data_IF_624278109705
#
_entry.id   IF_624278109705
#
_cell.length_a   1.000
_cell.length_b   1.000
_cell.length_c   1.000
_cell.angle_alpha   90.00
_cell.angle_beta   90.00
_cell.angle_gamma   90.00
#
_symmetry.space_group_name_H-M   'P 1'
#
loop_
_entity.id
_entity.type
_entity.pdbx_description
1 polymer ?
#
# COMPACT_ATOMS: atom_id res chain seq x y z
N UNK A 1 -19.66 22.18 0.15
CA UNK A 1 -18.88 21.81 1.56
C UNK A 1 -17.97 22.18 1.71
N UNK A 2 -17.36 23.66 2.24
CA UNK A 2 -16.00 23.96 2.52
C UNK A 2 -14.95 22.91 2.96
N UNK A 3 -14.06 22.59 2.05
CA UNK A 3 -12.82 21.93 2.61
C UNK A 3 -12.07 22.27 3.00
N UNK A 4 -11.88 21.64 4.59
CA UNK A 4 -10.95 22.23 5.63
C UNK A 4 -9.44 22.17 4.89
N UNK A 5 -9.48 23.61 4.85
CA UNK A 5 -7.99 24.29 4.71
C UNK A 5 -7.24 23.21 5.18
N UNK A 6 -6.77 22.77 6.58
CA UNK A 6 -6.01 21.88 7.29
C UNK A 6 -5.82 20.31 6.06
N UNK A 7 -7.13 20.08 6.03
CA UNK A 7 -7.24 18.63 5.17
C UNK A 7 -6.24 18.76 3.69
N UNK A 8 -6.71 19.83 3.26
CA UNK A 8 -5.92 20.18 1.93
C UNK A 8 -4.22 20.09 1.66
N UNK A 9 -3.66 20.91 3.22
CA UNK A 9 -2.68 20.67 3.08
C UNK A 9 -1.50 19.67 3.51
N UNK A 10 -2.80 18.73 4.06
CA UNK A 10 -2.15 17.24 4.41
C UNK A 10 -2.35 16.20 3.04
N UNK A 11 -3.22 16.22 2.12
CA UNK A 11 -3.06 15.91 1.03
C UNK A 11 -2.22 16.11 0.27
N UNK A 12 -1.92 17.17 0.06
CA UNK A 12 -0.73 18.24 -0.73
C UNK A 12 0.63 17.50 -0.17
N UNK A 13 0.99 17.49 0.78
CA UNK A 13 1.77 16.93 1.64
C UNK A 13 2.06 15.21 1.17
N UNK A 14 1.07 14.76 0.82
CA UNK A 14 1.19 13.14 0.96
C UNK A 14 1.22 12.26 -0.91
N UNK A 15 0.77 14.09 -1.41
CA UNK A 15 0.80 13.84 -3.11
C UNK A 15 2.11 14.35 -3.42
N UNK A 16 3.65 14.58 -2.37
CA UNK A 16 5.01 14.25 -2.49
C UNK A 16 5.06 13.31 -2.16
N UNK A 17 4.41 11.84 -1.87
CA UNK A 17 4.63 10.90 -1.62
C UNK A 17 4.59 10.02 -2.61
N UNK A 18 3.81 10.20 -3.66
CA UNK A 18 3.48 9.33 -4.94
C UNK A 18 4.36 8.92 -5.56
N UNK A 19 4.74 8.04 -5.50
CA UNK A 19 6.15 7.46 -6.58
C UNK A 19 5.73 7.63 -7.74
N UNK A 20 6.73 7.70 -9.16
CA UNK A 20 6.80 8.05 -10.51
C UNK A 20 6.04 6.90 -11.34
N UNK A 21 5.16 6.54 -12.08
CA UNK A 21 4.92 5.62 -12.72
C UNK A 21 5.30 3.97 -12.80
N UNK A 22 6.83 4.15 -13.41
CA UNK A 22 7.54 3.05 -13.27
C UNK A 22 8.27 2.23 -12.31
N UNK A 23 8.23 2.96 -10.93
CA UNK A 23 8.62 2.60 -9.93
C UNK A 23 6.65 2.50 -9.09
N UNK A 24 5.86 2.93 -9.36
CA UNK A 24 4.68 2.21 -8.74
C UNK A 24 3.87 0.80 -9.12
N UNK A 25 4.60 0.37 -10.57
CA UNK A 25 4.10 -0.72 -10.80
C UNK A 25 4.92 -2.41 -10.12
N UNK A 26 6.47 -1.70 -10.02
CA UNK A 26 7.09 -2.88 -9.08
C UNK A 26 6.93 -2.53 -7.29
N UNK A 27 6.44 -1.37 -6.97
CA UNK A 27 5.83 -1.29 -5.68
C UNK A 27 4.16 -2.18 -5.46
N UNK A 28 3.47 -2.08 -6.61
CA UNK A 28 2.31 -3.45 -6.91
C UNK A 28 2.59 -4.54 -7.07
N UNK A 29 3.85 -4.79 -7.66
CA UNK A 29 4.61 -6.41 -7.61
C UNK A 29 4.90 -6.87 -6.05
N UNK A 30 5.57 -5.67 -5.39
CA UNK A 30 5.83 -6.23 -3.95
C UNK A 30 5.01 -6.34 -2.95
N UNK A 31 3.69 -5.59 -3.03
CA UNK A 31 2.55 -6.00 -2.15
C UNK A 31 2.47 -7.03 -2.64
N UNK A 32 1.83 -7.41 -3.86
CA UNK A 32 1.31 -8.24 -4.39
C UNK A 32 1.89 -9.77 -3.30
N UNK A 33 3.55 -10.01 -3.29
CA UNK A 33 4.29 -10.74 -2.77
C UNK A 33 4.01 -10.56 -0.99
N UNK A 34 3.53 -9.33 -0.91
CA UNK A 34 3.29 -8.92 0.86
C UNK A 34 1.71 -9.85 1.01
N UNK A 35 0.90 -9.95 0.40
CA UNK A 35 -0.56 -9.99 0.53
C UNK A 35 -0.27 -11.73 0.52
N UNK A 36 0.61 -12.29 -0.50
CA UNK A 36 0.70 -13.46 -0.47
C UNK A 36 1.34 -14.11 0.92
N UNK A 37 2.35 -13.65 0.89
CA UNK A 37 3.25 -14.02 2.31
C UNK A 37 2.17 -13.77 3.21
N UNK A 38 1.47 -13.01 3.55
CA UNK A 38 0.49 -12.69 4.74
C UNK A 38 -0.78 -14.20 4.27
N UNK A 39 -1.06 -14.77 3.54
CA UNK A 39 -2.03 -15.24 2.89
C UNK A 39 -1.62 -16.86 3.53
N UNK A 40 -0.01 -16.29 3.17
CA UNK A 40 0.84 -17.88 3.20
C UNK A 40 0.51 -18.32 4.95
N UNK A 41 1.23 -17.42 5.71
CA UNK A 41 0.76 -17.39 7.42
C UNK A 41 0.39 -18.03 8.12
N UNK A 42 -1.30 -18.03 7.22
CA UNK A 42 -2.03 -18.48 7.75
C UNK A 42 -2.25 -20.32 7.57
N UNK A 43 -3.12 -21.27 8.16
CA UNK A 43 -3.38 -22.73 8.16
C UNK A 43 -4.13 -22.71 6.96
N UNK A 44 -5.20 -22.30 6.69
CA UNK A 44 -5.77 -22.43 5.28
C UNK A 44 -5.33 -21.71 4.07
N UNK A 45 -3.75 -21.84 3.78
CA UNK A 45 -3.28 -21.17 2.71
C UNK A 45 -4.02 -21.00 1.33
N UNK A 46 -4.57 -22.26 0.58
CA UNK A 46 -5.40 -21.97 -0.49
C UNK A 46 -6.40 -20.94 -0.07
N UNK A 47 -7.16 -20.90 0.64
CA UNK A 47 -8.35 -19.67 0.90
C UNK A 47 -7.41 -18.68 0.85
N UNK A 48 -7.10 -18.59 2.12
CA UNK A 48 -6.61 -17.48 2.59
C UNK A 48 -5.47 -16.45 1.79
N UNK A 49 -4.49 -17.31 0.88
CA UNK A 49 -3.89 -16.27 -0.22
C UNK A 49 -4.99 -15.85 -1.16
N UNK A 50 -6.02 -16.08 -2.20
CA UNK A 50 -7.06 -15.37 -2.85
C UNK A 50 -7.60 -14.44 -1.67
N UNK A 51 -8.07 -14.98 -0.81
CA UNK A 51 -8.88 -13.53 -0.04
C UNK A 51 -7.74 -12.52 0.69
N UNK A 52 -6.42 -12.73 1.11
CA UNK A 52 -5.64 -11.65 1.52
C UNK A 52 -5.51 -10.72 0.17
N UNK A 53 -5.47 -11.19 -1.15
CA UNK A 53 -4.93 -10.56 -2.48
C UNK A 53 -6.69 -9.75 -2.85
N UNK A 54 -7.23 -10.29 -3.03
CA UNK A 54 -8.91 -9.53 -3.03
C UNK A 54 -9.05 -8.60 -1.96
N UNK A 55 -8.76 -8.86 -0.28
CA UNK A 55 -9.40 -7.64 0.22
C UNK A 55 -8.13 -6.60 0.00
N UNK A 56 -7.11 -6.79 -0.51
CA UNK A 56 -6.34 -6.05 -0.60
C UNK A 56 -6.32 -5.12 -2.02
N UNK A 57 -6.69 -5.89 -3.10
CA UNK A 57 -7.43 -4.87 -4.32
C UNK A 57 -8.71 -4.22 -3.91
N UNK A 58 -9.55 -4.79 -3.37
CA UNK A 58 -11.11 -4.01 -2.67
C UNK A 58 -10.34 -2.84 -1.55
N UNK A 59 -9.24 -2.95 -0.99
CA UNK A 59 -8.86 -1.93 0.00
C UNK A 59 -8.05 -0.95 -0.85
N UNK A 60 -7.41 -1.43 -1.93
CA UNK A 60 -6.75 0.23 -2.83
C UNK A 60 -7.74 0.51 -3.39
N UNK A 61 -9.22 -0.32 -3.56
CA UNK A 61 -9.84 0.59 -4.80
C UNK A 61 -10.61 1.77 -3.42
N UNK A 62 -11.22 1.26 -2.17
CA UNK A 62 -11.98 1.92 -1.55
C UNK A 62 -10.81 3.17 -0.74
N UNK A 63 -9.89 3.00 -1.18
CA UNK A 63 -8.70 3.72 -0.29
C UNK A 63 -8.49 5.09 -1.66
N UNK A 64 -8.95 4.26 -2.88
CA UNK A 64 -8.60 5.43 -4.19
C UNK A 64 -9.67 6.57 -3.95
N UNK A 65 -10.99 5.70 -4.03
CA UNK A 65 -11.92 6.49 -3.57
C UNK A 65 -12.43 7.45 -2.62
N UNK A 66 -12.00 6.74 -1.30
CA UNK A 66 -11.96 7.82 -0.33
C UNK A 66 -11.26 9.20 -0.39
N UNK A 67 -10.25 8.64 -1.18
CA UNK A 67 -9.56 10.62 -1.32
C UNK A 67 -9.62 10.57 -2.15
N UNK A 68 -10.81 10.39 -3.24
CA UNK A 68 -10.49 10.77 -4.85
C UNK A 68 -9.29 11.21 -5.64
N UNK A 69 -8.45 10.30 -5.17
CA UNK A 69 -7.53 10.56 -6.29
C UNK A 69 -6.59 9.13 -6.22
N UNK A 70 -6.61 8.60 -7.40
CA UNK A 70 -6.18 7.32 -7.27
C UNK A 70 -4.31 6.88 -7.06
N UNK A 71 -3.28 7.93 -7.09
CA UNK A 71 -2.03 7.92 -7.20
C UNK A 71 -1.65 7.96 -5.89
N UNK A 72 -2.81 8.99 -5.39
CA UNK A 72 -2.47 9.64 -3.57
C UNK A 72 -2.62 7.60 -3.03
N UNK A 73 -3.62 7.13 -3.43
CA UNK A 73 -4.62 6.07 -2.88
C UNK A 73 -3.85 5.04 -2.88
N UNK A 74 -3.32 4.91 -3.53
CA UNK A 74 -2.18 3.90 -4.27
C UNK A 74 -0.83 4.14 -3.29
N UNK A 75 -0.34 5.22 -3.13
CA UNK A 75 1.08 5.27 -2.12
C UNK A 75 0.31 5.37 -1.08
N UNK A 76 -0.76 5.90 -0.26
CA UNK A 76 -0.97 4.90 0.90
C UNK A 76 -1.33 3.57 1.11
N UNK A 77 -1.45 2.94 -0.28
CA UNK A 77 -1.49 1.33 0.35
C UNK A 77 -1.26 1.14 0.50
N UNK A 78 0.97 1.35 -0.80
CA UNK A 78 2.16 0.44 -0.30
C UNK A 78 2.49 0.60 1.11
N UNK A 79 1.76 2.00 1.56
CA UNK A 79 2.76 2.13 3.12
C UNK A 79 1.69 1.03 4.06
N UNK A 80 0.28 0.84 4.25
CA UNK A 80 -0.56 -0.25 4.47
C UNK A 80 -0.26 -1.55 4.65
N UNK A 81 -0.12 -1.93 2.97
CA UNK A 81 0.24 -3.11 2.99
C UNK A 81 2.00 -4.04 3.66
N UNK A 82 2.90 -2.66 3.28
CA UNK A 82 4.24 -2.70 3.78
C UNK A 82 4.51 -2.81 5.82
N UNK A 83 3.15 -2.12 6.53
CA UNK A 83 2.87 -2.03 7.62
C UNK A 83 2.47 -3.49 7.96
N UNK A 84 1.45 -4.11 7.38
CA UNK A 84 0.48 -5.14 7.76
C UNK A 84 1.67 -6.32 7.43
N UNK A 85 2.35 -6.36 6.37
CA UNK A 85 2.96 -7.74 6.05
C UNK A 85 4.48 -7.37 7.07
N UNK A 86 4.47 -6.57 7.69
CA UNK A 86 6.18 -6.00 8.80
C UNK A 86 5.37 -6.81 10.09
N UNK A 87 4.21 -6.47 10.42
CA UNK A 87 3.64 -6.37 11.86
C UNK A 87 3.29 -8.16 11.80
N UNK A 88 2.59 -8.70 10.61
CA UNK A 88 1.86 -10.08 10.56
C UNK A 88 2.67 -11.33 9.89
N UNK A 89 3.15 -10.22 9.57
CA UNK A 89 4.58 -12.02 8.53
C UNK A 89 5.60 -12.09 9.47
N UNK A 90 5.71 -13.35 8.99
CA UNK A 90 7.35 -14.01 9.54
C UNK A 90 8.29 -13.89 9.18
N UNK A 91 8.20 -13.42 7.68
CA UNK A 91 9.41 -13.02 7.18
C UNK A 91 9.20 -10.62 6.88
N UNK A 92 9.28 -10.94 8.16
CA UNK A 92 8.82 -9.33 8.26
C UNK A 92 10.20 -8.06 7.53
N UNK A 93 11.12 -8.76 7.47
CA UNK A 93 12.22 -8.22 6.60
C UNK A 93 11.05 -7.77 4.80
N UNK A 94 10.22 -8.30 4.11
CA UNK A 94 9.18 -8.23 3.28
C UNK A 94 8.57 -6.67 3.48
N UNK A 95 8.07 -6.80 4.81
CA UNK A 95 6.68 -5.89 4.86
C UNK A 95 8.12 -4.35 4.86
N UNK A 96 9.25 -4.59 6.22
CA UNK A 96 9.95 -3.44 6.03
C UNK A 96 10.31 -2.95 4.67
N UNK A 97 11.18 -4.02 4.08
CA UNK A 97 11.41 -3.75 2.63
C UNK A 97 10.80 -2.82 1.59
N UNK A 98 9.48 -3.51 1.98
CA UNK A 98 8.14 -2.64 0.96
C UNK A 98 8.20 -1.13 1.03
N UNK A 99 7.71 -0.82 2.95
CA UNK A 99 8.16 0.42 3.55
C UNK A 99 8.62 0.98 3.00
N UNK A 100 9.91 0.92 3.30
CA UNK A 100 11.07 2.08 2.96
C UNK A 100 11.60 2.02 1.06
N UNK A 101 10.79 1.08 0.48
CA UNK A 101 11.29 1.65 -0.66
C UNK A 101 10.18 2.51 -1.25
N UNK A 102 9.08 2.63 -0.81
CA UNK A 102 7.88 3.05 -1.03
C UNK A 102 8.14 4.77 -0.60
N UNK A 103 8.56 5.04 0.46
CA UNK A 103 9.11 5.95 1.12
C UNK A 103 9.90 6.33 0.49
N UNK A 104 10.91 5.80 0.26
CA UNK A 104 11.95 6.37 -0.48
C UNK A 104 11.82 6.57 -2.19
N UNK A 105 11.08 5.22 -3.14
CA UNK A 105 10.99 6.34 -3.90
C UNK A 105 9.53 7.51 -4.32
N UNK A 106 8.53 7.46 -2.84
CA UNK A 106 7.93 8.55 -2.95
C UNK A 106 8.74 10.00 -3.08
N UNK A 107 9.87 9.71 -2.02
CA UNK A 107 10.80 11.06 -1.88
C UNK A 107 11.38 11.30 -3.31
N UNK A 108 12.07 10.44 -3.92
CA UNK A 108 12.91 10.81 -4.77
C UNK A 108 12.70 10.68 -6.79
N UNK A 109 11.10 10.94 -6.37
CA UNK A 109 10.07 10.92 -7.70
C UNK A 109 9.19 12.61 -7.60
#
# INVERSE_FOLDING_TARGET
MPVDIPARIWLERFALLVPGPAATRWLLIADLVCLVALGLAVRARRIAVPVAVGAGLLGLNVLAMLLNDFFLGLALFHLVVGATALLFCRPRWLGGATLALAIALGVLT
#
